data_IF_915402368183
#
_entry.id   IF_915402368183
#
_cell.length_a   1.000
_cell.length_b   1.000
_cell.length_c   1.000
_cell.angle_alpha   90.00
_cell.angle_beta   90.00
_cell.angle_gamma   90.00
#
_symmetry.space_group_name_H-M   'P 1'
#
loop_
_entity.id
_entity.type
_entity.pdbx_description
1 polymer ?
#
# COMPACT_ATOMS: atom_id res chain seq x y z
N UNK A 1 50.69 18.39 37.32
CA UNK A 1 49.49 17.67 36.93
C UNK A 1 48.13 18.57 36.77
N UNK A 2 47.89 19.05 35.52
CA UNK A 2 46.71 19.57 35.48
C UNK A 2 45.77 18.65 34.23
N UNK A 3 43.99 17.67 34.66
CA UNK A 3 43.09 17.26 34.46
C UNK A 3 42.75 17.74 33.04
N UNK A 4 43.31 16.80 32.29
CA UNK A 4 42.27 17.15 30.32
C UNK A 4 40.83 16.03 30.82
N UNK A 5 40.00 16.55 31.18
CA UNK A 5 38.69 15.74 31.07
C UNK A 5 37.40 16.54 30.61
N UNK A 6 36.76 16.84 29.59
CA UNK A 6 35.02 16.77 29.13
C UNK A 6 35.33 17.91 28.18
N UNK A 7 35.80 16.80 26.79
CA UNK A 7 35.27 17.84 25.36
C UNK A 7 34.12 16.10 24.46
N UNK A 8 34.54 15.23 24.88
CA UNK A 8 33.92 14.23 24.34
C UNK A 8 32.59 13.91 24.06
N UNK A 9 31.78 14.22 25.23
CA UNK A 9 30.63 13.64 25.55
C UNK A 9 29.26 14.47 24.83
N UNK A 10 29.46 15.55 24.65
CA UNK A 10 28.63 16.79 23.96
C UNK A 10 28.38 16.20 22.19
N UNK A 11 29.57 15.70 22.06
CA UNK A 11 29.35 15.53 20.35
C UNK A 11 28.09 14.36 20.00
N UNK A 12 28.58 13.24 20.76
CA UNK A 12 27.53 12.04 20.91
C UNK A 12 26.31 12.25 20.75
N UNK A 13 25.80 13.29 22.08
CA UNK A 13 24.18 13.49 21.96
C UNK A 13 23.67 14.24 21.02
N UNK A 14 24.39 14.93 20.69
CA UNK A 14 23.98 15.57 18.96
C UNK A 14 23.39 14.96 18.05
N UNK A 15 24.06 13.94 17.45
CA UNK A 15 24.23 13.42 16.69
C UNK A 15 23.23 12.30 16.63
N UNK A 16 22.98 11.65 17.91
CA UNK A 16 21.56 10.47 18.26
C UNK A 16 20.46 11.53 17.88
N UNK A 17 20.52 13.10 18.63
CA UNK A 17 19.25 13.66 18.58
C UNK A 17 18.90 13.94 16.73
N UNK A 18 19.61 14.12 16.08
CA UNK A 18 19.43 14.72 14.56
C UNK A 18 19.01 13.46 13.82
N UNK A 19 19.50 11.97 14.19
CA UNK A 19 19.39 11.08 13.49
C UNK A 19 17.72 10.31 13.59
N UNK A 20 17.26 10.54 15.02
CA UNK A 20 15.97 10.32 15.34
C UNK A 20 14.88 11.90 14.95
N UNK A 21 15.55 13.02 14.60
CA UNK A 21 14.31 14.12 13.96
C UNK A 21 14.06 13.82 12.53
N UNK A 22 15.28 13.30 11.77
CA UNK A 22 15.30 12.90 10.58
C UNK A 22 14.12 11.56 10.06
N UNK A 23 14.46 10.09 11.19
CA UNK A 23 13.55 9.51 10.78
C UNK A 23 12.17 9.34 11.12
N UNK A 24 11.62 10.17 11.83
CA UNK A 24 10.51 11.08 12.48
C UNK A 24 9.92 11.80 11.02
N UNK A 25 10.54 12.41 10.78
CA UNK A 25 10.14 13.47 9.61
C UNK A 25 10.31 12.49 8.38
N UNK A 26 10.82 11.30 7.78
CA UNK A 26 10.46 10.34 6.94
C UNK A 26 9.44 9.48 7.30
N UNK A 27 9.04 9.86 8.50
CA UNK A 27 7.87 8.73 8.89
C UNK A 27 6.76 9.54 8.49
N UNK A 28 6.96 11.18 8.65
CA UNK A 28 5.48 11.97 8.87
C UNK A 28 5.10 12.08 7.33
N UNK A 29 5.59 11.46 6.28
CA UNK A 29 5.95 11.69 4.73
C UNK A 29 5.31 10.49 4.12
N UNK A 30 4.65 9.31 4.61
CA UNK A 30 4.39 8.71 3.92
C UNK A 30 2.93 8.06 4.74
N UNK A 31 2.09 7.30 4.11
CA UNK A 31 0.75 6.42 4.31
C UNK A 31 1.31 5.08 5.09
N UNK A 32 0.99 4.68 5.88
CA UNK A 32 0.92 3.10 5.81
C UNK A 32 -0.19 2.62 6.69
N UNK A 33 -1.09 1.77 5.72
CA UNK A 33 -2.21 0.98 6.17
C UNK A 33 -1.95 -0.44 6.12
N UNK A 34 -2.74 -1.44 7.04
CA UNK A 34 -2.46 -2.71 7.69
C UNK A 34 -3.93 -3.33 7.75
N UNK A 35 -3.96 -4.52 7.52
CA UNK A 35 -5.15 -5.75 7.36
C UNK A 35 -4.50 -7.11 7.36
N UNK A 36 -5.46 -7.44 8.87
CA UNK A 36 -5.09 -9.18 8.82
C UNK A 36 -6.22 -9.65 7.55
N UNK A 37 -5.70 -10.71 6.72
CA UNK A 37 -6.51 -11.30 5.67
C UNK A 37 -7.21 -12.77 6.27
N UNK A 38 -7.90 -13.01 6.50
CA UNK A 38 -7.99 -14.70 6.59
C UNK A 38 -8.01 -15.82 5.58
N UNK A 39 -7.11 -15.66 5.01
CA UNK A 39 -6.82 -16.37 3.36
C UNK A 39 -4.97 -16.28 3.44
N UNK A 40 -4.70 -17.75 3.03
CA UNK A 40 -3.56 -17.82 2.62
C UNK A 40 -2.81 -17.11 1.65
N UNK A 41 -1.50 -16.67 1.69
CA UNK A 41 -0.52 -15.51 0.89
C UNK A 41 -0.52 -15.52 -0.02
N UNK A 42 -0.83 -16.93 -0.77
CA UNK A 42 -0.70 -17.06 -2.08
C UNK A 42 -2.59 -16.85 -2.92
N UNK A 43 -3.24 -16.83 -2.42
CA UNK A 43 -4.98 -16.48 -2.43
C UNK A 43 -4.65 -15.22 -2.33
N UNK A 44 -4.01 -14.57 -1.45
CA UNK A 44 -4.65 -12.82 -1.30
C UNK A 44 -3.64 -12.22 -2.22
N UNK A 45 -2.33 -12.58 -2.41
CA UNK A 45 -1.36 -12.33 -3.27
C UNK A 45 -2.37 -12.55 -4.60
N UNK A 46 -3.03 -13.40 -5.48
CA UNK A 46 -3.70 -13.74 -6.40
C UNK A 46 -4.90 -12.87 -6.58
N UNK A 47 -5.71 -12.68 -5.25
CA UNK A 47 -6.88 -11.44 -5.06
C UNK A 47 -6.39 -9.90 -5.93
N UNK A 48 -4.90 -9.79 -5.43
CA UNK A 48 -4.15 -8.14 -6.15
C UNK A 48 -3.65 -8.19 -7.08
N UNK A 49 -3.44 -9.18 -7.88
CA UNK A 49 -2.48 -9.70 -8.95
C UNK A 49 -2.96 -10.53 -10.20
N UNK A 50 -4.35 -10.54 -10.17
CA UNK A 50 -4.64 -11.43 -10.85
C UNK A 50 -6.01 -10.63 -11.24
N UNK A 51 -6.63 -10.37 -12.80
CA UNK A 51 -7.49 -9.89 -13.39
C UNK A 51 -9.06 -10.43 -12.49
N UNK A 52 -9.16 -11.31 -12.42
CA UNK A 52 -10.22 -12.28 -11.69
C UNK A 52 -10.19 -11.70 -10.14
N UNK A 53 -9.53 -11.82 -9.76
CA UNK A 53 -9.04 -11.42 -8.43
C UNK A 53 -9.05 -10.18 -8.36
N UNK A 54 -8.84 -9.31 -8.91
CA UNK A 54 -9.12 -7.67 -8.65
C UNK A 54 -10.51 -7.35 -8.76
N UNK A 55 -11.02 -7.54 -9.49
CA UNK A 55 -12.35 -7.55 -10.28
C UNK A 55 -13.46 -8.59 -9.22
N UNK A 56 -13.21 -9.34 -8.04
CA UNK A 56 -13.75 -10.11 -7.54
C UNK A 56 -14.03 -9.23 -6.01
N UNK A 57 -13.42 -8.15 -5.81
CA UNK A 57 -13.87 -7.13 -4.53
C UNK A 57 -13.87 -5.69 -4.58
N UNK A 58 -12.42 -5.60 -5.43
CA UNK A 58 -11.66 -3.92 -5.33
C UNK A 58 -12.63 -3.35 -6.86
N UNK A 59 -12.46 -3.91 -7.69
CA UNK A 59 -12.93 -3.01 -9.35
C UNK A 59 -14.22 -3.48 -10.17
N UNK A 60 -14.79 -3.02 -11.01
CA UNK A 60 -15.48 -3.53 -11.98
C UNK A 60 -15.02 -3.96 -13.25
N UNK A 61 -13.51 -3.63 -13.48
CA UNK A 61 -12.94 -3.91 -14.69
C UNK A 61 -11.55 -3.92 -14.57
N UNK A 62 -10.53 -4.85 -14.59
CA UNK A 62 -9.17 -4.63 -14.50
C UNK A 62 -8.22 -5.39 -15.79
N UNK A 63 -6.77 -5.05 -16.17
CA UNK A 63 -6.43 -5.87 -16.94
C UNK A 63 -5.00 -5.81 -16.11
N UNK A 64 -4.72 -6.59 -15.95
CA UNK A 64 -3.00 -6.87 -15.79
C UNK A 64 -1.69 -7.65 -16.34
N UNK A 65 -0.85 -6.95 -15.94
CA UNK A 65 0.19 -7.20 -16.96
C UNK A 65 1.29 -7.14 -15.85
N UNK A 66 1.49 -8.12 -14.73
CA UNK A 66 2.47 -8.27 -13.82
C UNK A 66 4.12 -8.50 -14.25
N UNK A 67 4.20 -7.91 -14.78
CA UNK A 67 6.18 -7.64 -14.85
C UNK A 67 6.39 -6.00 -14.69
N UNK A 68 7.60 -6.40 -14.94
CA UNK A 68 8.50 -4.86 -14.71
C UNK A 68 7.89 -3.84 -15.69
N UNK A 69 7.17 -2.69 -15.54
CA UNK A 69 7.08 -1.85 -16.72
C UNK A 69 6.22 -2.12 -17.50
N UNK A 70 5.49 -3.40 -16.63
CA UNK A 70 3.62 -3.55 -17.00
C UNK A 70 2.72 -2.78 -16.49
N UNK A 71 1.56 -2.74 -16.83
CA UNK A 71 0.23 -1.99 -16.46
C UNK A 71 -0.70 -2.92 -15.92
N UNK A 72 -1.34 -2.43 -14.66
CA UNK A 72 -2.39 -2.24 -14.14
C UNK A 72 -3.12 -1.39 -14.49
N UNK A 73 -4.37 -1.88 -15.22
CA UNK A 73 -5.02 -0.93 -15.21
C UNK A 73 -6.82 -1.15 -14.62
N UNK A 74 -7.37 -0.15 -14.22
CA UNK A 74 -8.68 -0.33 -13.45
C UNK A 74 -9.56 0.21 -13.63
N UNK A 75 -11.07 0.03 -13.79
CA UNK A 75 -11.75 0.92 -13.69
C UNK A 75 -13.09 0.70 -12.75
N UNK A 76 -13.34 1.53 -11.64
CA UNK A 76 -14.64 1.51 -11.11
C UNK A 76 -16.01 1.25 -11.29
N UNK A 77 -16.17 1.74 -12.16
CA UNK A 77 -17.73 1.60 -12.84
C UNK A 77 -17.60 0.52 -13.89
N UNK A 78 -19.20 -0.11 -13.61
CA UNK A 78 -19.05 -1.09 -14.42
C UNK A 78 -19.27 -0.87 -15.70
N UNK A 79 -20.30 0.67 -16.33
CA UNK A 79 -20.82 1.21 -17.26
C UNK A 79 -19.33 1.77 -18.15
N UNK A 80 -17.98 1.86 -17.55
CA UNK A 80 -16.94 2.41 -18.29
C UNK A 80 -15.84 1.23 -18.86
N UNK A 81 -15.19 2.15 -19.89
CA UNK A 81 -14.23 0.77 -20.73
C UNK A 81 -12.92 0.92 -20.38
N UNK A 82 -12.23 0.28 -20.11
CA UNK A 82 -10.67 0.09 -19.98
C UNK A 82 -9.78 1.12 -21.17
N UNK A 83 -9.22 2.29 -20.64
CA UNK A 83 -8.89 3.31 -21.87
C UNK A 83 -9.52 4.45 -21.80
N UNK A 84 -10.50 4.63 -21.13
CA UNK A 84 -11.70 6.08 -21.13
C UNK A 84 -10.89 6.76 -19.99
N UNK A 85 -11.37 7.75 -19.94
CA UNK A 85 -11.18 8.80 -18.63
C UNK A 85 -11.76 8.56 -17.46
N UNK A 86 -11.78 7.50 -17.24
CA UNK A 86 -12.06 7.10 -15.72
C UNK A 86 -11.58 5.34 -15.57
N UNK A 87 -10.12 5.07 -16.33
CA UNK A 87 -9.65 4.16 -16.35
C UNK A 87 -8.16 4.66 -15.40
N UNK A 88 -7.50 4.32 -14.21
CA UNK A 88 -6.67 4.50 -13.59
C UNK A 88 -5.56 3.38 -14.38
N UNK A 89 -4.33 3.99 -14.41
CA UNK A 89 -2.78 2.84 -14.76
C UNK A 89 -2.15 3.01 -13.66
N UNK A 90 -1.43 2.30 -13.33
CA UNK A 90 -0.34 2.10 -12.15
C UNK A 90 0.78 1.19 -13.33
N UNK A 91 1.87 1.93 -13.19
CA UNK A 91 2.78 0.79 -13.47
C UNK A 91 3.56 0.05 -12.24
N UNK A 92 4.07 -1.42 -12.71
CA UNK A 92 4.68 -2.17 -11.68
C UNK A 92 6.54 -1.98 -12.01
N UNK A 93 6.76 -1.62 -10.46
CA UNK A 93 7.92 -1.20 -10.79
C UNK A 93 9.28 -2.29 -10.21
N UNK A 94 8.60 -3.10 -9.49
CA UNK A 94 9.19 -4.27 -8.70
C UNK A 94 8.19 -5.34 -8.27
N UNK A 95 8.53 -6.93 -8.23
CA UNK A 95 7.73 -7.60 -7.44
C UNK A 95 8.51 -9.00 -6.79
N UNK A 96 8.37 -9.62 -5.98
CA UNK A 96 8.85 -10.44 -5.73
C UNK A 96 7.67 -11.57 -5.03
N UNK A 97 7.35 -12.30 -5.95
CA UNK A 97 5.78 -13.17 -5.74
C UNK A 97 6.25 -14.36 -4.87
N UNK A 98 5.47 -14.77 -3.86
CA UNK A 98 4.22 -13.62 -3.51
C UNK A 98 4.38 -12.49 -2.62
N UNK A 99 5.36 -12.10 -2.28
CA UNK A 99 5.45 -11.64 -1.11
C UNK A 99 5.16 -10.41 -1.11
N UNK A 100 5.57 -9.60 -2.48
CA UNK A 100 5.68 -8.26 -2.62
C UNK A 100 5.26 -7.50 -4.16
N UNK A 101 4.79 -6.44 -3.76
CA UNK A 101 4.96 -5.87 -5.37
C UNK A 101 4.97 -4.04 -5.22
N UNK A 102 5.85 -3.29 -5.89
CA UNK A 102 5.72 -2.05 -5.95
C UNK A 102 4.69 -1.51 -7.61
N UNK A 103 4.03 -0.45 -7.70
CA UNK A 103 3.88 0.73 -8.70
C UNK A 103 3.91 1.83 -8.47
N UNK A 104 3.63 2.49 -9.10
CA UNK A 104 3.01 4.29 -9.50
C UNK A 104 2.02 4.14 -10.01
N UNK A 105 1.63 5.23 -9.87
CA UNK A 105 0.26 6.08 -11.50
C UNK A 105 0.80 6.55 -12.69
N UNK A 106 0.76 5.83 -13.35
CA UNK A 106 1.35 6.35 -14.86
C UNK A 106 -0.11 7.15 -15.41
N UNK A 107 -1.22 6.86 -15.12
CA UNK A 107 -2.53 7.97 -15.68
C UNK A 107 -3.37 7.67 -14.69
N UNK A 108 -3.58 8.77 -13.65
CA UNK A 108 -4.63 9.13 -13.18
C UNK A 108 -6.12 8.92 -13.84
N UNK A 109 -7.35 9.22 -13.17
CA UNK A 109 -8.75 8.76 -13.89
C UNK A 109 -9.05 10.52 -14.08
N UNK A 110 -9.61 11.21 -15.15
CA UNK A 110 -9.95 12.25 -15.59
C UNK A 110 -9.65 13.45 -14.07
N UNK A 111 -11.25 12.66 -13.21
CA UNK A 111 -11.96 13.70 -11.97
C UNK A 111 -10.54 13.31 -10.63
N UNK A 112 -9.65 13.01 -11.17
CA UNK A 112 -8.46 12.93 -9.66
C UNK A 112 -8.10 14.08 -9.57
N UNK A 113 -8.56 14.54 -8.09
CA UNK A 113 -8.25 16.04 -7.52
C UNK A 113 -6.84 16.42 -7.39
N UNK A 114 -5.44 15.79 -7.53
CA UNK A 114 -4.41 15.98 -7.41
C UNK A 114 -3.80 16.19 -8.47
N UNK A 115 -2.72 17.51 -9.15
CA UNK A 115 -2.77 18.21 -10.38
C UNK A 115 -0.94 16.99 -10.11
N UNK A 116 -0.33 17.36 -9.14
CA UNK A 116 1.12 16.96 -9.08
C UNK A 116 1.91 16.21 -8.33
N UNK A 117 1.07 16.19 -6.99
CA UNK A 117 1.69 14.82 -5.91
C UNK A 117 1.45 13.43 -6.27
N UNK A 118 0.92 12.93 -7.19
CA UNK A 118 0.59 12.09 -7.60
C UNK A 118 2.14 11.40 -8.36
N UNK A 119 2.81 12.19 -8.75
CA UNK A 119 4.17 12.25 -9.69
C UNK A 119 5.30 11.86 -9.20
N UNK A 120 5.11 12.02 -8.10
CA UNK A 120 6.29 11.12 -6.82
C UNK A 120 6.16 10.21 -6.41
N UNK A 121 5.07 9.81 -6.27
CA UNK A 121 3.95 8.72 -4.94
C UNK A 121 4.62 7.36 -5.39
N UNK A 122 4.38 6.76 -5.09
CA UNK A 122 4.85 4.89 -5.32
C UNK A 122 4.21 4.13 -4.32
N UNK A 123 4.06 2.59 -4.46
CA UNK A 123 2.73 2.01 -3.43
C UNK A 123 3.52 0.99 -3.45
N UNK A 124 3.78 0.38 -2.07
CA UNK A 124 4.63 -1.16 -2.16
C UNK A 124 3.53 -1.63 -1.40
N UNK A 125 2.75 -3.16 -2.01
CA UNK A 125 2.45 -3.92 -1.10
C UNK A 125 2.67 -4.69 -0.40
N UNK A 126 3.17 -5.14 0.92
CA UNK A 126 3.24 -6.45 0.88
C UNK A 126 2.45 -7.44 1.71
N UNK A 127 2.72 -8.53 1.76
CA UNK A 127 1.58 -10.01 1.72
C UNK A 127 2.69 -11.01 2.58
N UNK A 128 2.22 -10.56 4.15
CA UNK A 128 3.21 -11.42 5.31
C UNK A 128 2.30 -12.64 5.67
N UNK A 129 2.59 -14.14 5.83
CA UNK A 129 1.88 -14.62 6.32
C UNK A 129 2.45 -14.91 7.63
N UNK A 130 1.03 -14.50 8.83
CA UNK A 130 1.22 -14.44 10.31
C UNK A 130 0.83 -15.59 10.62
N UNK A 131 0.13 -16.55 10.64
CA UNK A 131 -0.32 -17.39 11.03
C UNK A 131 -0.90 -18.37 9.85
N UNK A 132 -0.94 -19.79 10.42
CA UNK A 132 -1.66 -20.61 9.35
C UNK A 132 -2.99 -20.37 8.61
N UNK A 133 -2.76 -20.08 7.23
CA UNK A 133 -4.47 -19.70 6.65
C UNK A 133 -4.39 -18.05 6.50
N UNK A 134 -3.43 -17.27 7.64
CA UNK A 134 -4.28 -16.32 7.38
C UNK A 134 -2.60 -15.02 7.41
N UNK A 135 -3.02 -13.75 6.67
CA UNK A 135 -1.99 -13.28 5.56
C UNK A 135 -2.39 -11.53 6.47
N UNK A 136 -0.72 -10.79 6.91
CA UNK A 136 -1.20 -9.16 6.74
C UNK A 136 -0.76 -8.94 5.21
N UNK A 137 -1.67 -8.37 4.97
CA UNK A 137 -1.82 -7.30 3.83
C UNK A 137 -1.54 -5.60 4.77
N UNK A 138 0.01 -5.03 3.96
CA UNK A 138 0.61 -3.69 3.88
C UNK A 138 0.67 -3.21 2.87
N UNK A 139 -0.13 -2.01 3.07
CA UNK A 139 0.02 -0.89 1.93
C UNK A 139 0.98 0.54 2.54
N UNK A 140 2.20 0.74 1.58
CA UNK A 140 2.75 1.36 2.32
C UNK A 140 3.31 2.52 0.83
N UNK A 141 2.74 3.81 0.80
CA UNK A 141 2.57 4.84 -0.16
C UNK A 141 3.70 6.03 0.40
N UNK A 142 5.02 6.18 -0.91
CA UNK A 142 6.32 6.94 -0.10
C UNK A 142 6.34 7.91 -1.10
N UNK A 143 7.10 9.29 -0.98
CA UNK A 143 7.48 9.76 -1.73
C UNK A 143 6.51 10.94 -1.55
N UNK A 144 6.04 11.24 -0.62
CA UNK A 144 4.86 12.46 -0.77
C UNK A 144 5.87 13.90 -0.32
N UNK A 145 5.55 15.03 -0.81
CA UNK A 145 5.82 15.83 -0.60
C UNK A 145 5.33 16.92 0.88
N UNK A 146 6.09 17.61 1.28
CA UNK A 146 5.80 18.56 2.41
C UNK A 146 4.37 19.59 1.60
N UNK A 147 3.95 20.31 0.39
CA UNK A 147 3.95 21.25 0.42
C UNK A 147 1.93 20.28 0.63
N UNK A 148 1.36 21.10 0.11
CA UNK A 148 -0.28 21.04 0.54
C UNK A 148 -1.27 20.36 -0.15
N UNK A 149 -0.80 20.20 -1.58
CA UNK A 149 -1.37 18.87 -2.46
C UNK A 149 -1.19 17.54 -2.42
N UNK A 150 0.59 17.36 -1.53
CA UNK A 150 0.73 16.02 -0.82
C UNK A 150 0.09 15.76 0.34
N UNK A 151 -0.16 16.51 0.99
CA UNK A 151 -0.94 16.37 2.37
C UNK A 151 -2.13 16.14 2.49
N UNK A 152 -2.67 16.93 1.55
CA UNK A 152 -4.42 16.50 0.89
C UNK A 152 -4.03 14.91 0.81
N UNK A 153 -3.73 14.54 -0.38
CA UNK A 153 -3.44 13.11 -1.21
C UNK A 153 -2.63 12.40 -0.10
N UNK A 154 -2.16 12.61 0.74
CA UNK A 154 -1.61 12.17 1.78
C UNK A 154 -2.85 11.42 2.62
N UNK A 155 -3.93 12.28 3.48
CA UNK A 155 -4.98 11.98 3.90
C UNK A 155 -5.67 11.26 3.17
N UNK A 156 -6.13 11.93 1.69
CA UNK A 156 -7.38 10.95 1.21
C UNK A 156 -6.59 9.48 0.97
N UNK A 157 -5.60 8.89 0.68
CA UNK A 157 -4.85 7.92 0.72
C UNK A 157 -4.85 6.81 1.87
N UNK A 158 -4.52 7.74 2.87
CA UNK A 158 -4.90 7.03 4.10
C UNK A 158 -6.19 6.32 4.53
N UNK A 159 -7.42 7.10 4.21
CA UNK A 159 -8.30 6.80 4.40
C UNK A 159 -8.83 5.88 3.23
N UNK A 160 -8.66 6.15 1.62
CA UNK A 160 -8.72 5.03 0.65
C UNK A 160 -8.09 4.16 0.88
N UNK A 161 -7.07 3.96 1.14
CA UNK A 161 -6.42 2.07 1.54
C UNK A 161 -6.71 1.47 2.88
N UNK A 162 -6.99 2.22 3.54
CA UNK A 162 -7.39 1.24 5.11
C UNK A 162 -9.32 0.85 4.29
N UNK A 163 -10.21 1.57 3.87
CA UNK A 163 -11.14 1.31 3.68
C UNK A 163 -11.23 0.38 2.84
N UNK A 164 -10.31 -0.28 1.50
CA UNK A 164 -10.32 -1.02 0.70
C UNK A 164 -9.45 -2.23 1.27
N UNK A 165 -8.84 -2.28 2.26
CA UNK A 165 -7.95 -3.53 2.99
C UNK A 165 -9.22 -4.14 3.89
N UNK A 166 -10.30 -3.10 4.73
CA UNK A 166 -11.72 -3.71 5.38
C UNK A 166 -12.48 -3.95 4.43
N UNK A 167 -13.05 -4.32 3.18
CA UNK A 167 -13.44 -4.58 2.05
C UNK A 167 -13.39 -5.92 1.71
N UNK A 168 -11.76 -6.05 1.86
CA UNK A 168 -10.92 -7.49 1.28
C UNK A 168 -10.72 -8.16 2.30
N UNK A 169 -10.50 -7.75 3.86
CA UNK A 169 -11.06 -8.66 5.14
C UNK A 169 -12.60 -9.15 5.28
N UNK A 170 -13.72 -8.07 4.89
CA UNK A 170 -15.03 -8.55 5.16
C UNK A 170 -14.96 -9.82 4.10
N UNK A 171 -14.87 -9.66 2.70
CA UNK A 171 -14.76 -10.70 2.16
C UNK A 171 -14.40 -11.81 2.65
N UNK A 172 -13.01 -12.45 3.12
CA UNK A 172 -12.54 -13.46 3.34
C UNK A 172 -13.06 -13.46 4.79
N UNK A 173 -13.79 -13.14 5.93
CA UNK A 173 -14.49 -13.37 6.77
C UNK A 173 -15.54 -14.02 6.42
N UNK A 174 -16.29 -13.61 5.50
CA UNK A 174 -17.87 -14.13 4.73
C UNK A 174 -17.45 -15.44 4.49
N UNK A 175 -16.49 -16.23 4.29
CA UNK A 175 -16.10 -17.63 3.32
C UNK A 175 -15.97 -18.69 4.06
N UNK A 176 -15.25 -18.75 5.53
CA UNK A 176 -15.32 -19.07 6.73
C UNK A 176 -16.36 -19.53 6.92
N UNK A 177 -16.64 -21.19 7.05
CA UNK A 177 -17.69 -21.89 6.61
C UNK A 177 -18.17 -21.92 8.55
N UNK A 178 -19.20 -21.44 8.99
CA UNK A 178 -19.58 -21.67 10.44
C UNK A 178 -19.36 -22.92 11.25
N UNK A 179 -18.25 -22.87 12.41
CA UNK A 179 -17.93 -23.80 13.00
C UNK A 179 -18.64 -24.82 13.22
N UNK A 180 -19.06 -26.14 12.64
CA UNK A 180 -19.97 -26.90 12.80
C UNK A 180 -20.20 -27.58 14.61
N UNK A 181 -21.03 -27.23 15.07
CA UNK A 181 -20.77 -27.79 16.48
C UNK A 181 -20.08 -28.96 16.77
N UNK A 182 -19.48 -29.01 17.57
CA UNK A 182 -19.21 -30.60 18.18
C UNK A 182 -20.37 -31.31 18.66
N UNK A 183 -20.49 -32.17 18.03
CA UNK A 183 -21.83 -33.50 18.36
C UNK A 183 -20.90 -34.02 19.93
N UNK A 184 -21.87 -33.60 20.59
CA UNK A 184 -21.83 -34.00 22.18
C UNK A 184 -22.07 -35.96 21.93
#
# INVERSE_FOLDING_TARGET
MKQFIGKGLCATLLAVAFANAQAATAHALEVSSEAIIDAPQAEVWNAFTSRAGVESWMVAKASIDLRLGGLMRTHYRKEGELGDDGTIENTFLSFDAPRMYSMRISKPPATFPFANAWKTVWTVVYFDPVETGRTRVTIRMLGYGDDKESQEMRAFFAFGNQYTLDMLAAKYKAVLPAKKPAAQ
#
